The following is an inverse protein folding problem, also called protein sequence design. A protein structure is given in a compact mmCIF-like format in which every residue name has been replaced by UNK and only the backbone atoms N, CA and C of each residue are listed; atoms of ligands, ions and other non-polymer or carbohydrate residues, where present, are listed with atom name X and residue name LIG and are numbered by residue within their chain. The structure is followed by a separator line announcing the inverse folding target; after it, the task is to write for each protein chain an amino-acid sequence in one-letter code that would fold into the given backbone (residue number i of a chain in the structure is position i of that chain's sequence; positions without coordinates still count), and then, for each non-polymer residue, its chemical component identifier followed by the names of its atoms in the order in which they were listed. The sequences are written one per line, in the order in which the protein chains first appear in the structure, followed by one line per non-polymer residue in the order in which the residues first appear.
data_IF_308178449575
#
_entry.id   IF_308178449575
#
_cell.length_a   1.000
_cell.length_b   1.000
_cell.length_c   1.000
_cell.angle_alpha   90.00
_cell.angle_beta   90.00
_cell.angle_gamma   90.00
#
_symmetry.space_group_name_H-M   'P 1'
#
loop_
_entity.id
_entity.type
_entity.pdbx_description
1 polymer ?
#
# COMPACT_ATOMS: atom_id res chain seq x y z
N UNK A 1 18.28 30.76 20.28
CA UNK A 1 17.77 29.44 20.06
C UNK A 1 19.35 29.04 19.44
N UNK A 2 19.43 27.44 19.63
CA UNK A 2 20.55 27.09 19.47
C UNK A 2 20.88 26.94 17.77
N UNK A 3 21.43 26.72 16.79
CA UNK A 3 21.17 26.38 15.16
C UNK A 3 20.70 25.39 14.72
N UNK A 4 20.25 24.06 15.67
CA UNK A 4 19.57 23.10 15.55
C UNK A 4 18.23 23.47 15.49
N UNK A 5 17.73 24.22 16.59
CA UNK A 5 16.56 24.61 16.63
C UNK A 5 15.83 25.37 15.23
N UNK A 6 16.86 26.38 15.03
CA UNK A 6 16.93 27.22 13.52
C UNK A 6 16.78 27.05 12.74
N UNK A 7 17.38 25.14 12.01
CA UNK A 7 16.73 24.73 10.83
C UNK A 7 15.96 23.56 11.22
N UNK A 8 15.17 22.95 12.41
CA UNK A 8 14.50 22.31 12.52
C UNK A 8 13.09 22.83 11.97
N UNK A 9 12.98 24.53 12.30
CA UNK A 9 11.63 24.81 12.46
C UNK A 9 11.09 25.12 10.26
N UNK A 10 12.26 25.47 9.56
CA UNK A 10 11.91 25.21 8.13
C UNK A 10 11.79 23.66 7.64
N UNK A 11 12.24 22.41 8.12
CA UNK A 11 11.74 21.14 8.03
C UNK A 11 10.23 20.91 8.26
N UNK A 12 10.27 21.52 9.40
CA UNK A 12 8.94 21.21 10.19
C UNK A 12 7.45 22.06 9.09
N UNK A 13 7.60 23.08 9.09
CA UNK A 13 7.05 23.61 8.52
C UNK A 13 6.60 22.85 6.85
N UNK A 14 7.92 22.95 6.58
CA UNK A 14 7.64 22.24 4.85
C UNK A 14 6.93 20.92 5.22
N UNK A 15 7.42 20.28 6.25
CA UNK A 15 6.35 19.14 6.03
C UNK A 15 4.93 19.07 6.63
N UNK A 16 4.29 19.78 7.42
CA UNK A 16 3.63 20.21 7.62
C UNK A 16 2.86 20.91 6.41
N UNK A 17 3.42 21.07 5.50
CA UNK A 17 2.54 22.03 4.40
C UNK A 17 2.55 20.81 3.49
N UNK A 18 3.46 19.65 3.28
CA UNK A 18 3.17 18.99 2.67
C UNK A 18 1.75 17.85 2.83
N UNK A 19 1.75 17.50 4.30
CA UNK A 19 0.63 16.99 4.61
C UNK A 19 -1.05 17.92 4.83
N UNK A 20 -0.61 19.42 5.42
CA UNK A 20 -1.49 19.74 4.27
C UNK A 20 -2.64 19.62 2.97
N UNK A 21 -1.30 19.52 2.00
CA UNK A 21 -2.12 19.25 0.58
C UNK A 21 -2.83 18.41 0.22
N UNK A 22 -2.59 17.19 1.19
CA UNK A 22 -4.02 16.01 0.92
C UNK A 22 -4.67 16.04 1.68
N UNK A 23 -4.52 16.61 3.04
CA UNK A 23 -5.93 17.29 3.84
C UNK A 23 -6.71 18.10 3.59
N UNK A 24 -6.57 18.94 2.28
CA UNK A 24 -7.15 19.55 2.00
C UNK A 24 -9.00 19.15 0.81
N UNK A 25 -8.38 18.04 0.30
CA UNK A 25 -9.30 17.62 -0.55
C UNK A 25 -8.87 15.90 -0.36
N UNK A 26 -9.35 15.58 0.84
CA UNK A 26 -9.20 14.44 1.06
C UNK A 26 -9.63 13.52 0.23
N UNK A 27 -10.73 13.57 -0.66
CA UNK A 27 -11.60 12.37 -1.21
C UNK A 27 -10.82 12.30 -2.63
N UNK A 28 -10.51 13.62 -3.03
CA UNK A 28 -9.52 13.28 -4.39
C UNK A 28 -8.32 12.78 -4.38
N UNK A 29 -7.47 13.19 -3.22
CA UNK A 29 -6.36 12.43 -2.75
C UNK A 29 -6.61 10.58 -2.76
N UNK A 30 -7.70 10.25 -2.14
CA UNK A 30 -8.24 8.85 -2.09
C UNK A 30 -8.83 8.57 -3.60
N UNK A 31 -9.14 9.44 -4.45
CA UNK A 31 -9.49 8.51 -6.00
C UNK A 31 -8.61 8.80 -6.91
N UNK A 32 -7.64 9.27 -6.76
CA UNK A 32 -5.85 9.85 -6.88
C UNK A 32 -5.50 8.52 -6.61
N UNK A 33 -5.66 8.22 -5.65
CA UNK A 33 -4.49 7.09 -4.90
C UNK A 33 -5.08 5.65 -5.31
N UNK A 34 -6.51 5.52 -5.60
CA UNK A 34 -7.11 4.04 -5.72
C UNK A 34 -6.49 4.10 -7.43
N UNK A 35 -6.69 5.26 -8.11
CA UNK A 35 -6.84 4.86 -9.71
C UNK A 35 -4.84 4.51 -9.69
N UNK A 36 -4.27 4.88 -9.56
CA UNK A 36 -2.54 4.99 -9.72
C UNK A 36 -2.35 3.49 -8.63
N UNK A 37 -2.62 3.11 -7.97
CA UNK A 37 -2.63 1.42 -7.78
C UNK A 37 -3.32 0.25 -8.12
N UNK A 38 -4.74 0.81 -8.07
CA UNK A 38 -5.74 -0.27 -9.40
C UNK A 38 -5.21 -0.44 -10.68
N UNK A 39 -4.47 0.96 -11.65
CA UNK A 39 -3.33 0.78 -12.81
C UNK A 39 -2.18 -0.02 -12.35
N UNK A 40 -1.37 0.41 -11.42
CA UNK A 40 -0.16 -0.48 -11.51
C UNK A 40 -0.53 -2.06 -11.08
N UNK A 41 -1.32 -2.67 -10.29
CA UNK A 41 -1.85 -3.89 -10.02
C UNK A 41 -2.64 -4.18 -10.99
N UNK A 42 -2.63 -3.70 -12.17
CA UNK A 42 -3.32 -4.57 -13.30
C UNK A 42 -3.23 -5.47 -13.81
N UNK A 43 -1.93 -5.74 -14.18
CA UNK A 43 -1.30 -6.56 -14.79
C UNK A 43 -0.50 -7.88 -13.90
N UNK A 44 -1.42 -7.97 -12.54
CA UNK A 44 -0.78 -8.96 -11.94
C UNK A 44 -2.00 -10.24 -11.58
N UNK A 45 -1.40 -11.56 -10.99
CA UNK A 45 -2.78 -12.35 -11.03
C UNK A 45 -3.93 -12.21 -10.21
N UNK A 46 -3.59 -11.03 -8.75
CA UNK A 46 -4.93 -10.47 -8.50
C UNK A 46 -5.24 -9.46 -9.47
N UNK A 47 -4.73 -8.19 -10.16
CA UNK A 47 -5.09 -7.18 -10.97
C UNK A 47 -5.80 -8.08 -12.34
N UNK A 48 -5.91 -9.47 -12.69
CA UNK A 48 -6.39 -10.04 -13.90
C UNK A 48 -7.79 -10.51 -13.01
N UNK A 49 -7.40 -11.11 -12.43
CA UNK A 49 -8.41 -11.92 -11.74
C UNK A 49 -9.33 -10.72 -11.25
N UNK A 50 -9.28 -10.10 -10.52
CA UNK A 50 -10.53 -8.48 -10.30
C UNK A 50 -10.31 -7.33 -11.51
N UNK A 51 -9.65 -7.47 -12.28
CA UNK A 51 -10.36 -6.79 -13.79
C UNK A 51 -9.73 -5.35 -12.99
N UNK A 52 -8.70 -5.41 -12.13
CA UNK A 52 -8.13 -3.88 -11.92
C UNK A 52 -7.93 -2.56 -12.65
N UNK A 53 -7.58 -3.00 -14.51
CA UNK A 53 -7.57 -2.25 -15.04
C UNK A 53 -9.26 -1.32 -15.28
N UNK A 54 -10.04 -1.78 -14.87
CA UNK A 54 -11.69 -1.11 -15.16
C UNK A 54 -12.00 -0.46 -13.61
N UNK A 55 -10.77 -0.15 -12.68
CA UNK A 55 -11.65 0.73 -11.74
C UNK A 55 -11.09 1.59 -11.50
N UNK A 56 -11.75 2.55 -11.71
CA UNK A 56 -11.45 4.24 -11.78
C UNK A 56 -12.77 4.87 -10.27
N UNK A 57 -13.27 3.76 -9.93
CA UNK A 57 -14.34 4.77 -8.87
C UNK A 57 -14.26 3.79 -7.58
N UNK A 58 -14.34 4.15 -6.34
CA UNK A 58 -14.45 2.99 -5.62
C UNK A 58 -15.35 2.34 -5.52
N UNK A 59 -17.04 2.20 -6.06
CA UNK A 59 -17.86 1.72 -6.66
C UNK A 59 -17.18 0.76 -7.41
N UNK A 60 -16.58 0.48 -8.33
CA UNK A 60 -15.71 0.03 -9.37
C UNK A 60 -14.78 -0.99 -8.64
N UNK A 61 -14.03 -0.68 -7.80
CA UNK A 61 -13.57 -1.49 -6.35
C UNK A 61 -14.64 -2.56 -5.97
N UNK A 62 -15.30 -2.15 -5.27
CA UNK A 62 -16.31 -2.81 -4.42
C UNK A 62 -17.04 -3.94 -5.41
N UNK A 63 -17.14 -3.27 -6.56
CA UNK A 63 -18.38 -4.54 -7.56
C UNK A 63 -17.40 -5.51 -7.32
N UNK A 64 -16.15 -5.55 -7.75
CA UNK A 64 -14.94 -6.20 -8.72
C UNK A 64 -13.79 -6.85 -7.23
N UNK A 65 -14.02 -6.59 -6.46
CA UNK A 65 -12.59 -7.22 -5.30
C UNK A 65 -13.51 -7.40 -3.50
N UNK A 66 -14.05 -8.55 -3.91
CA UNK A 66 -15.05 -8.79 -2.57
C UNK A 66 -13.93 -8.63 -1.38
N UNK A 67 -15.02 -8.28 0.21
CA UNK A 67 -14.01 -8.01 1.25
C UNK A 67 -13.48 -9.23 1.63
N UNK A 68 -12.48 -9.59 1.81
CA UNK A 68 -11.78 -11.55 2.47
C UNK A 68 -10.75 -10.55 3.46
N UNK A 69 -10.91 -11.61 4.28
CA UNK A 69 -10.21 -11.71 5.64
C UNK A 69 -8.34 -12.60 5.11
N UNK A 70 -7.57 -12.81 6.10
CA UNK A 70 -6.20 -13.66 5.46
C UNK A 70 -6.78 -14.79 4.91
N UNK A 71 -7.28 -15.27 5.18
CA UNK A 71 -6.78 -17.19 4.82
C UNK A 71 -7.79 -17.00 3.63
N UNK A 72 -8.69 -15.99 3.32
CA UNK A 72 -9.37 -15.57 1.72
C UNK A 72 -8.59 -15.24 0.75
N UNK A 73 -7.34 -14.73 1.48
CA UNK A 73 -6.22 -14.34 0.64
C UNK A 73 -5.18 -15.08 0.28
N UNK A 74 -4.67 -16.15 1.17
CA UNK A 74 -3.84 -17.16 1.30
C UNK A 74 -3.60 -17.43 0.18
N UNK A 75 -4.32 -18.05 -1.00
CA UNK A 75 -3.25 -18.69 -2.20
C UNK A 75 -2.82 -17.68 -2.94
N UNK A 76 -3.09 -15.94 -2.54
CA UNK A 76 -1.82 -15.27 -2.95
C UNK A 76 -1.07 -14.96 -2.58
N UNK A 77 -0.61 -14.94 -0.93
CA UNK A 77 0.19 -15.21 -0.40
C UNK A 77 1.00 -16.06 -0.29
N UNK A 78 0.77 -17.63 -0.38
CA UNK A 78 1.49 -18.16 -0.67
C UNK A 78 2.48 -18.82 -1.97
N UNK A 79 1.93 -18.17 -3.03
CA UNK A 79 2.43 -17.92 -4.34
C UNK A 79 3.38 -16.77 -4.02
N UNK A 80 3.18 -15.41 -3.49
CA UNK A 80 4.02 -14.56 -3.35
C UNK A 80 5.51 -15.33 -1.92
N UNK A 81 5.10 -16.30 -0.95
CA UNK A 81 5.76 -17.08 -0.10
C UNK A 81 6.71 -17.74 -1.31
N UNK A 82 6.15 -18.18 -2.34
CA UNK A 82 6.81 -18.95 -3.38
C UNK A 82 8.05 -18.69 -4.22
N UNK A 83 8.32 -17.20 -3.92
CA UNK A 83 8.86 -16.44 -4.61
C UNK A 83 8.15 -16.34 -6.26
N UNK A 84 6.90 -16.17 -6.25
CA UNK A 84 6.51 -15.97 -7.40
C UNK A 84 6.09 -14.07 -7.42
N UNK A 85 6.50 -13.90 -9.34
CA UNK A 85 6.68 -12.84 -9.24
C UNK A 85 4.84 -12.12 -9.64
N UNK A 86 4.70 -10.81 -9.73
CA UNK A 86 3.57 -10.07 -10.09
C UNK A 86 2.24 -10.85 -9.49
N UNK A 87 2.43 -11.47 -8.55
CA UNK A 87 0.79 -11.89 -8.03
C UNK A 87 -0.10 -10.89 -7.53
N UNK A 88 0.69 -10.31 -6.42
CA UNK A 88 -0.76 -8.94 -5.65
C UNK A 88 0.01 -7.86 -6.24
N UNK A 89 1.13 -7.63 -6.59
CA UNK A 89 2.14 -6.62 -6.56
C UNK A 89 3.05 -6.54 -7.85
N UNK A 90 3.65 -5.77 -8.74
CA UNK A 90 4.31 -5.83 -9.78
C UNK A 90 5.04 -6.44 -8.81
N UNK A 91 6.17 -7.29 -9.69
CA UNK A 91 7.72 -7.54 -8.98
C UNK A 91 7.24 -9.28 -8.14
N UNK A 92 8.52 -8.83 -7.37
CA UNK A 92 8.76 -9.50 -5.97
C UNK A 92 9.03 -8.54 -4.66
N UNK A 93 8.22 -8.81 -3.83
CA UNK A 93 8.68 -8.18 -2.58
C UNK A 93 10.17 -7.96 -2.07
N UNK A 94 10.27 -7.03 -1.24
CA UNK A 94 11.64 -6.91 -1.06
C UNK A 94 11.78 -7.67 0.18
N UNK A 95 10.95 -8.24 0.86
CA UNK A 95 10.76 -9.19 2.25
C UNK A 95 9.36 -9.26 2.60
N UNK A 96 9.07 -10.76 3.26
CA UNK A 96 7.92 -10.83 4.02
C UNK A 96 7.76 -10.29 5.89
N UNK A 97 6.71 -9.56 5.89
CA UNK A 97 6.44 -9.18 7.50
C UNK A 97 6.12 -10.26 8.43
N UNK A 98 6.55 -11.05 9.19
CA UNK A 98 5.56 -11.40 10.22
C UNK A 98 4.74 -11.04 11.20
N UNK A 99 3.04 -11.62 11.20
CA UNK A 99 2.19 -10.82 12.33
C UNK A 99 2.41 -11.26 13.47
N UNK A 100 2.37 -10.56 14.57
CA UNK A 100 2.20 -11.29 15.93
C UNK A 100 1.26 -11.61 16.52
N UNK A 101 0.20 -11.86 14.99
CA UNK A 101 -1.49 -12.43 15.43
C UNK A 101 -1.15 -14.21 15.66
N UNK A 102 -1.55 -14.91 16.55
CA UNK A 102 -1.46 -15.91 17.32
C UNK A 102 -2.91 -17.25 16.98
N UNK A 103 -3.66 -16.47 16.25
CA UNK A 103 -5.01 -17.30 15.65
C UNK A 103 -4.95 -18.47 14.60
N UNK A 104 -4.18 -18.08 13.92
CA UNK A 104 -4.34 -18.91 12.46
C UNK A 104 -2.78 -19.19 12.10
N UNK A 105 -1.88 -19.13 13.17
CA UNK A 105 -0.39 -18.89 12.48
C UNK A 105 0.07 -18.03 11.83
N UNK A 106 1.43 -18.06 11.68
CA UNK A 106 2.07 -17.29 11.20
C UNK A 106 1.91 -16.29 9.71
N UNK A 107 1.01 -15.12 10.27
CA UNK A 107 0.70 -14.35 9.20
C UNK A 107 1.67 -13.58 8.32
N UNK A 108 1.83 -13.73 6.78
CA UNK A 108 3.19 -13.12 6.11
C UNK A 108 2.44 -11.59 5.20
N UNK A 109 2.90 -10.86 5.32
CA UNK A 109 2.83 -9.50 4.98
C UNK A 109 3.56 -9.18 3.80
N UNK A 110 3.65 -9.09 2.34
CA UNK A 110 4.60 -8.95 1.80
C UNK A 110 4.87 -7.19 1.63
N UNK A 111 5.84 -7.08 1.87
CA UNK A 111 6.28 -5.71 1.75
C UNK A 111 7.25 -5.28 0.78
N UNK A 112 7.18 -4.15 -0.16
CA UNK A 112 7.22 -4.35 -1.76
C UNK A 112 8.28 -2.58 -1.60
N UNK A 113 9.30 -2.91 -2.43
CA UNK A 113 10.20 -1.08 -2.52
C UNK A 113 8.86 -0.05 -3.20
N UNK A 114 7.66 -0.42 -3.91
CA UNK A 114 7.05 0.74 -3.15
C UNK A 114 6.27 0.93 -2.20
N UNK A 115 6.00 0.01 -1.68
CA UNK A 115 5.23 0.58 0.00
C UNK A 115 6.68 0.83 0.81
N UNK A 116 7.73 0.27 1.38
CA UNK A 116 8.71 0.79 2.09
C UNK A 116 8.87 1.75 2.71
N UNK A 117 9.19 2.92 1.71
CA UNK A 117 9.16 4.32 2.29
C UNK A 117 7.58 4.75 2.96
N UNK A 118 6.72 4.15 2.53
CA UNK A 118 5.45 4.48 3.59
C UNK A 118 5.61 3.91 5.25
N UNK A 119 6.32 2.85 5.17
CA UNK A 119 6.62 2.44 6.56
C UNK A 119 8.10 3.06 7.16
N UNK A 120 9.05 3.66 6.57
CA UNK A 120 10.06 4.34 6.97
C UNK A 120 10.05 5.80 7.48
N UNK A 121 9.06 6.46 6.95
CA UNK A 121 9.01 7.73 7.17
C UNK A 121 7.81 8.12 7.73
N UNK A 122 6.68 7.11 8.13
CA UNK A 122 5.83 6.71 9.60
C UNK A 122 6.22 6.66 10.89
N UNK A 123 7.54 6.57 10.88
CA UNK A 123 8.88 5.71 11.87
C UNK A 123 9.58 7.63 12.18
N UNK A 124 9.95 8.44 11.57
CA UNK A 124 10.22 9.43 11.55
C UNK A 124 9.50 11.05 12.49
#
# INVERSE_FOLDING_TARGET
MGLKAALSRPLAAYTVHRYQQWQRDPAAAQRRLLRTLAQAAAHTAFGRAHDLGAVHTPADLAARVPIRDYEGLKPYFDRVKAGQPDVLWPGRPLYLAKTSGTTSGAKYIPITKASISNHINGAK
#
